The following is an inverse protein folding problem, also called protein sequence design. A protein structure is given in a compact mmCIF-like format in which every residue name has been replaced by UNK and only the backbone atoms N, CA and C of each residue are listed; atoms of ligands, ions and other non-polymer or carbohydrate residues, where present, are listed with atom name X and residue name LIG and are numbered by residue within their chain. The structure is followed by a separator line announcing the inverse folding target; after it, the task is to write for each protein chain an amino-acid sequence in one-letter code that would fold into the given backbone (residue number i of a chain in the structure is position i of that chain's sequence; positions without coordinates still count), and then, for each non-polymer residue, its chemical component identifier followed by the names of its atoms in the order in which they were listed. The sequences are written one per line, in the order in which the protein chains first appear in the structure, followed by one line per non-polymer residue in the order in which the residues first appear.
data_IF_476453801476
#
_entry.id   IF_476453801476
#
_cell.length_a   1.000
_cell.length_b   1.000
_cell.length_c   1.000
_cell.angle_alpha   90.00
_cell.angle_beta   90.00
_cell.angle_gamma   90.00
#
_symmetry.space_group_name_H-M   'P 1'
#
loop_
_entity.id
_entity.type
_entity.pdbx_description
1 polymer ?
#
# COMPACT_ATOMS: atom_id res chain seq x y z
N UNK A 1 7.52 0.56 -25.28
CA UNK A 1 6.92 1.48 -24.36
C UNK A 1 6.27 0.88 -23.31
N UNK A 2 6.16 -0.18 -22.93
CA UNK A 2 5.65 -0.81 -21.41
C UNK A 2 6.26 -1.46 -20.56
N UNK A 3 7.93 -1.16 -21.16
CA UNK A 3 9.20 -1.27 -20.05
C UNK A 3 9.87 0.07 -19.03
N UNK A 4 9.18 0.97 -19.53
CA UNK A 4 10.33 1.78 -18.66
C UNK A 4 8.33 2.50 -17.73
N UNK A 5 7.22 2.21 -17.52
CA UNK A 5 5.99 2.67 -16.97
C UNK A 5 5.56 1.69 -15.73
N UNK A 6 5.71 0.43 -16.12
CA UNK A 6 6.03 -0.53 -14.56
C UNK A 6 6.53 0.23 -13.57
N UNK A 7 7.96 0.16 -13.51
CA UNK A 7 9.37 0.80 -13.15
C UNK A 7 8.59 1.82 -12.08
N UNK A 8 8.23 2.96 -12.65
CA UNK A 8 7.33 4.25 -12.42
C UNK A 8 5.98 4.38 -11.47
N UNK A 9 5.02 3.27 -11.81
CA UNK A 9 4.52 2.73 -11.48
C UNK A 9 4.73 2.06 -10.37
N UNK A 10 5.89 1.58 -10.06
CA UNK A 10 6.37 0.75 -9.10
C UNK A 10 6.23 1.70 -7.92
N UNK A 11 6.95 3.07 -8.08
CA UNK A 11 7.33 4.07 -6.83
C UNK A 11 5.95 4.28 -6.00
N UNK A 12 4.42 4.51 -6.58
CA UNK A 12 3.51 4.06 -5.89
C UNK A 12 3.34 3.66 -4.71
N UNK A 13 4.17 2.37 -4.87
CA UNK A 13 4.54 1.35 -3.52
C UNK A 13 4.58 1.84 -2.58
N UNK A 14 5.47 3.07 -2.34
CA UNK A 14 6.43 3.51 -1.18
C UNK A 14 4.98 4.05 -0.71
N UNK A 15 4.01 4.97 -1.20
CA UNK A 15 2.86 5.40 0.40
C UNK A 15 2.61 4.33 0.56
N UNK A 16 2.71 3.06 0.34
CA UNK A 16 2.56 1.68 1.16
C UNK A 16 3.18 2.11 2.87
N UNK A 17 4.28 2.38 2.48
CA UNK A 17 5.10 2.63 3.83
C UNK A 17 4.64 3.28 4.86
N UNK A 18 3.54 4.37 4.67
CA UNK A 18 2.58 4.95 5.11
C UNK A 18 1.91 4.32 6.38
N UNK A 19 1.52 3.46 5.98
CA UNK A 19 0.76 2.01 7.06
C UNK A 19 1.68 2.16 8.22
N UNK A 20 3.20 1.89 8.13
CA UNK A 20 3.95 2.02 9.12
C UNK A 20 3.71 3.00 10.15
N UNK A 21 3.04 4.33 9.88
CA UNK A 21 3.06 5.58 10.89
C UNK A 21 2.33 4.92 12.07
N UNK A 22 1.58 4.11 12.55
CA UNK A 22 0.80 3.58 13.51
C UNK A 22 1.55 3.16 14.68
N UNK A 23 3.18 2.42 13.72
CA UNK A 23 4.12 1.73 15.23
C UNK A 23 4.29 2.75 15.91
N UNK A 24 4.53 4.63 15.68
CA UNK A 24 4.79 5.67 16.08
C UNK A 24 3.35 5.93 16.92
N UNK A 25 2.35 6.66 16.27
CA UNK A 25 1.26 6.54 16.20
C UNK A 25 0.02 5.86 16.65
N UNK A 26 -0.22 4.99 17.61
CA UNK A 26 -1.21 3.75 18.13
C UNK A 26 -2.55 4.41 17.26
N UNK A 27 -3.19 3.84 16.87
CA UNK A 27 -4.64 3.92 16.84
C UNK A 27 -5.65 3.09 18.17
N UNK A 28 -6.59 4.00 18.27
CA UNK A 28 -7.47 4.13 19.31
C UNK A 28 -8.01 2.57 19.33
N UNK A 29 -8.07 1.38 20.33
CA UNK A 29 -8.49 0.06 20.11
C UNK A 29 -9.61 -0.30 20.08
N UNK A 30 -10.53 0.99 20.62
CA UNK A 30 -12.01 1.07 20.54
C UNK A 30 -12.61 1.07 19.20
N UNK A 31 -11.47 1.66 18.13
CA UNK A 31 -12.07 2.07 16.79
C UNK A 31 -11.69 0.59 16.03
N UNK A 32 -13.06 0.25 14.89
CA UNK A 32 -13.61 -0.56 14.13
C UNK A 32 -12.35 -0.84 13.48
N UNK A 33 -12.24 -1.71 12.49
CA UNK A 33 -10.99 -2.35 11.71
C UNK A 33 -9.73 -2.57 11.75
N UNK A 34 -9.62 -3.47 13.34
CA UNK A 34 -8.34 -4.23 13.25
C UNK A 34 -7.73 -4.65 12.68
N UNK A 35 -8.25 -5.32 11.48
CA UNK A 35 -7.51 -6.07 10.47
C UNK A 35 -7.65 -5.53 9.11
N UNK A 36 -7.70 -4.02 8.80
CA UNK A 36 -7.12 -2.93 7.75
C UNK A 36 -5.62 -2.76 8.30
N UNK A 37 -5.64 -1.92 9.95
CA UNK A 37 -4.26 -1.81 10.37
C UNK A 37 -2.77 -2.81 10.29
N UNK A 38 -3.39 -4.37 10.05
CA UNK A 38 -2.44 -4.87 10.15
C UNK A 38 -1.76 -4.87 8.35
N UNK A 39 -2.90 -4.18 7.46
CA UNK A 39 -2.56 -3.77 6.42
C UNK A 39 -1.07 -3.43 5.62
N UNK A 40 -0.76 -2.65 7.16
CA UNK A 40 0.26 -2.04 6.94
C UNK A 40 1.64 -2.92 6.61
N UNK A 41 1.47 -3.95 6.80
CA UNK A 41 2.49 -4.90 6.65
C UNK A 41 2.47 -5.37 4.84
N UNK A 42 1.58 -4.80 4.29
CA UNK A 42 1.54 -5.08 2.49
C UNK A 42 2.37 -3.74 2.14
N UNK A 43 2.97 -3.08 2.82
CA UNK A 43 3.74 -1.83 2.34
C UNK A 43 4.88 -2.28 1.90
N UNK A 44 5.42 -3.26 2.57
CA UNK A 44 6.86 -4.27 2.84
C UNK A 44 6.52 -4.68 1.13
N UNK A 45 5.43 -5.65 0.58
CA UNK A 45 5.54 -6.03 -0.46
C UNK A 45 5.67 -5.13 -1.29
N UNK A 46 5.49 -3.71 -1.57
CA UNK A 46 6.14 -2.98 -2.35
C UNK A 46 7.18 -3.14 -2.44
N UNK A 47 8.35 -3.22 -1.63
CA UNK A 47 9.71 -3.79 -1.80
C UNK A 47 9.63 -4.95 -2.72
N UNK A 48 8.81 -6.08 -3.01
CA UNK A 48 9.05 -6.97 -4.05
C UNK A 48 9.01 -6.47 -5.49
N UNK A 49 8.42 -5.34 -5.56
CA UNK A 49 8.75 -4.76 -6.78
C UNK A 49 9.69 -4.83 -8.04
N UNK A 50 10.99 -5.03 -7.43
CA UNK A 50 12.09 -5.55 -7.58
C UNK A 50 11.87 -6.63 -8.86
N UNK A 51 11.51 -7.63 -8.17
CA UNK A 51 11.64 -9.04 -8.76
C UNK A 51 9.95 -8.92 -9.42
N UNK A 52 9.07 -8.75 -9.26
CA UNK A 52 7.85 -9.37 -9.62
C UNK A 52 7.05 -7.56 -9.92
N UNK A 53 6.97 -7.83 -11.66
CA UNK A 53 6.00 -6.73 -11.94
C UNK A 53 4.57 -6.68 -11.51
N UNK A 54 4.68 -5.09 -11.44
CA UNK A 54 3.11 -5.20 -10.37
C UNK A 54 3.36 -5.00 -9.09
N UNK A 55 3.67 -5.80 -8.25
CA UNK A 55 3.84 -5.40 -6.66
C UNK A 55 4.51 -4.12 -6.23
N UNK A 56 5.24 -3.46 -7.16
CA UNK A 56 6.01 -2.35 -6.75
C UNK A 56 4.43 -1.70 -6.55
N UNK A 57 3.50 -1.34 -7.56
CA UNK A 57 2.39 -0.94 -7.01
C UNK A 57 1.61 -1.20 -6.02
N UNK A 58 1.36 -2.51 -6.47
CA UNK A 58 0.31 -2.95 -5.18
C UNK A 58 1.13 -2.68 -3.77
N UNK A 59 2.03 -2.55 -3.26
CA UNK A 59 2.60 -1.55 -2.34
C UNK A 59 2.10 -0.65 -1.13
N UNK A 60 1.34 -0.07 -2.36
CA UNK A 60 0.27 1.41 -1.68
C UNK A 60 -0.74 0.55 -1.27
N UNK A 61 -1.32 -0.49 -1.15
CA UNK A 61 -2.23 -1.26 -0.52
C UNK A 61 -2.11 -0.83 1.05
N UNK A 62 -0.40 -1.33 1.69
CA UNK A 62 0.29 -1.11 2.85
C UNK A 62 -0.50 0.19 3.67
N UNK A 63 -0.68 1.39 2.77
CA UNK A 63 -1.18 2.51 3.21
C UNK A 63 -2.83 2.69 3.82
N UNK A 64 -3.67 1.22 3.53
CA UNK A 64 -5.10 1.08 3.65
C UNK A 64 -4.78 0.63 5.38
N UNK A 65 -3.94 0.40 5.75
CA UNK A 65 -3.61 0.30 7.37
C UNK A 65 -4.38 1.89 8.51
N UNK A 66 -4.06 2.69 7.23
CA UNK A 66 -4.65 3.98 8.16
C UNK A 66 -5.83 4.69 7.87
N UNK A 67 -6.76 4.22 7.43
CA UNK A 67 -7.86 4.34 6.82
C UNK A 67 -8.85 4.43 7.57
N UNK A 68 -8.62 4.11 8.72
CA UNK A 68 -9.54 4.57 10.19
C UNK A 68 -8.90 5.35 11.32
N UNK A 69 -7.48 5.37 10.90
CA UNK A 69 -6.42 6.62 11.90
C UNK A 69 -7.38 8.11 12.23
N UNK A 70 -7.48 7.66 13.74
CA UNK A 70 -8.04 9.20 14.27
C UNK A 70 -7.73 10.78 13.97
N UNK A 71 -6.49 10.44 13.25
CA UNK A 71 -5.76 11.49 13.10
C UNK A 71 -6.09 11.67 11.13
N UNK A 72 -6.74 12.92 11.23
CA UNK A 72 -7.30 13.04 9.62
C UNK A 72 -6.50 13.19 8.65
N UNK A 73 -5.17 13.91 9.39
CA UNK A 73 -3.48 13.69 8.43
C UNK A 73 -3.12 12.04 7.67
N UNK A 74 -3.36 11.48 8.78
CA UNK A 74 -3.05 9.92 8.82
C UNK A 74 -4.08 8.86 7.64
N UNK A 75 -5.48 9.42 7.87
CA UNK A 75 -6.60 8.82 7.20
C UNK A 75 -6.54 9.17 6.11
N UNK A 76 -6.00 10.36 5.49
CA UNK A 76 -5.67 10.97 3.76
C UNK A 76 -4.80 10.17 3.30
N UNK A 77 -3.86 9.52 4.11
CA UNK A 77 -2.67 8.22 2.85
C UNK A 77 -3.22 6.88 3.43
N UNK A 78 -4.44 6.60 4.34
CA UNK A 78 -5.06 5.73 4.37
C UNK A 78 -5.91 5.17 2.77
N UNK A 79 -6.71 6.74 2.46
CA UNK A 79 -7.35 6.55 1.42
C UNK A 79 -6.64 6.19 0.04
N UNK A 80 -5.45 6.82 -0.25
CA UNK A 80 -4.59 6.13 -1.50
C UNK A 80 -4.08 5.25 -1.25
N UNK A 81 -4.33 4.17 -0.26
CA UNK A 81 -3.93 2.49 -0.53
C UNK A 81 -4.64 2.30 -1.70
N UNK A 82 -5.77 2.16 -1.88
CA UNK A 82 -6.15 2.15 -3.18
C UNK A 82 -5.77 2.18 -4.19
N UNK A 83 -4.84 3.38 -4.75
CA UNK A 83 -3.95 3.11 -5.66
C UNK A 83 -3.48 2.25 -6.27
N UNK A 84 -2.73 0.92 -4.92
CA UNK A 84 -2.52 -0.25 -5.31
C UNK A 84 -3.16 -0.91 -6.39
N UNK A 85 -4.77 -1.02 -6.53
CA UNK A 85 -5.35 -1.43 -7.68
C UNK A 85 -4.34 -1.54 -9.11
N UNK A 86 -3.65 -0.34 -9.30
CA UNK A 86 -2.91 -0.35 -10.52
C UNK A 86 -1.97 -1.49 -10.66
N UNK A 87 -1.62 -1.87 -9.57
CA UNK A 87 -0.21 -2.95 -9.56
C UNK A 87 -1.45 -4.70 -10.19
N UNK A 88 -2.53 -4.67 -9.81
CA UNK A 88 -3.04 -6.07 -9.95
C UNK A 88 -2.75 -6.57 -11.75
N UNK A 89 -3.50 -5.32 -12.47
CA UNK A 89 -3.11 -5.91 -13.61
C UNK A 89 -1.75 -6.91 -14.07
N UNK A 90 -0.65 -6.31 -13.78
CA UNK A 90 0.45 -6.67 -14.01
C UNK A 90 1.24 -8.04 -13.41
N UNK A 91 0.49 -7.79 -12.04
CA UNK A 91 0.81 -9.38 -11.49
C UNK A 91 0.09 -10.34 -12.24
N UNK A 92 -1.34 -9.94 -12.88
CA UNK A 92 -1.62 -11.21 -13.05
C UNK A 92 -1.21 -11.63 -14.46
N UNK A 93 -1.18 -10.57 -15.09
CA UNK A 93 0.15 -10.90 -16.45
C UNK A 93 1.67 -11.33 -16.14
N UNK A 94 2.00 -11.28 -15.08
CA UNK A 94 2.90 -11.92 -14.96
C UNK A 94 2.93 -13.27 -13.96
N UNK A 95 1.61 -13.53 -13.96
CA UNK A 95 1.34 -15.16 -13.24
C UNK A 95 0.77 -16.39 -14.74
N UNK A 96 0.47 -15.70 -15.86
CA UNK A 96 -0.06 -15.72 -17.07
C UNK A 96 0.99 -16.49 -18.02
#
# INVERSE_FOLDING_TARGET
MMHHVAPLLGLLGLIGLAGFAVLKHPVDKARPGGWMRHGGLLGLFGLAGFWIPGAGAAGAFGALGLWDHQDPRLALWGKLGLVGIVGLPFIALAML
#
